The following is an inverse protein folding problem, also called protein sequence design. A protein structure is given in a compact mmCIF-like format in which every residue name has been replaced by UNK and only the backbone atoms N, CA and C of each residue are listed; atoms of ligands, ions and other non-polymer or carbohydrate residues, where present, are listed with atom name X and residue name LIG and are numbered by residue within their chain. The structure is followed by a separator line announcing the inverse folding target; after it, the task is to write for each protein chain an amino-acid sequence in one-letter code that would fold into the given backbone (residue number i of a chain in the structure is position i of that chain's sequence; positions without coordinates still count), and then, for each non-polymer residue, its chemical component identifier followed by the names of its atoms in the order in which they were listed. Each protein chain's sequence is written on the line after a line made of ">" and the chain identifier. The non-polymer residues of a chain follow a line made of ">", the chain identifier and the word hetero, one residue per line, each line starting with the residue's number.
data_IF_919047964078
#
_entry.id   IF_919047964078
#
_cell.length_a   1.000
_cell.length_b   1.000
_cell.length_c   1.000
_cell.angle_alpha   90.00
_cell.angle_beta   90.00
_cell.angle_gamma   90.00
#
_symmetry.space_group_name_H-M   'P 1'
#
loop_
_entity.id
_entity.type
_entity.pdbx_description
1 polymer ?
#
# COMPACT_ATOMS: atom_id res chain seq x y z
N UNK A 1 -23.06 28.73 88.20
CA UNK A 1 -24.30 27.71 87.63
C UNK A 1 -24.03 27.90 85.62
N UNK A 2 -23.96 29.68 85.00
CA UNK A 2 -24.70 29.72 83.56
C UNK A 2 -23.39 29.34 83.24
N UNK A 3 -22.02 29.96 83.69
CA UNK A 3 -20.28 29.80 83.48
C UNK A 3 -20.20 28.20 83.53
N UNK A 4 -20.05 27.32 84.21
CA UNK A 4 -20.00 25.75 83.76
C UNK A 4 -20.80 25.16 82.63
N UNK A 5 -22.05 25.39 82.64
CA UNK A 5 -22.86 24.89 81.49
C UNK A 5 -22.59 25.09 80.27
N UNK A 6 -22.41 26.39 80.52
CA UNK A 6 -22.05 26.91 78.49
C UNK A 6 -20.60 26.33 77.69
N UNK A 7 -19.79 26.10 78.65
CA UNK A 7 -18.65 25.09 77.32
C UNK A 7 -19.06 23.67 77.40
N UNK A 8 -19.37 22.84 78.07
CA UNK A 8 -20.21 21.59 78.02
C UNK A 8 -21.45 21.83 76.53
N UNK A 9 -22.40 23.06 76.70
CA UNK A 9 -23.33 23.00 75.13
C UNK A 9 -22.62 23.03 74.33
N UNK A 10 -21.40 24.14 74.47
CA UNK A 10 -20.60 24.38 72.97
C UNK A 10 -20.02 23.30 72.80
N UNK A 11 -19.23 22.42 73.47
CA UNK A 11 -18.56 21.53 72.98
C UNK A 11 -19.51 19.91 72.53
N UNK A 12 -20.87 20.24 73.18
CA UNK A 12 -21.42 19.17 72.68
C UNK A 12 -22.38 19.39 71.33
N UNK A 13 -22.25 20.74 71.15
CA UNK A 13 -22.72 21.19 69.74
C UNK A 13 -21.45 21.18 68.07
N UNK A 14 -20.31 21.25 68.93
CA UNK A 14 -19.33 21.37 68.10
C UNK A 14 -18.98 19.74 67.81
N UNK A 15 -19.29 18.79 68.60
CA UNK A 15 -19.53 17.24 68.48
C UNK A 15 -20.42 16.71 67.51
N UNK A 16 -21.78 17.49 67.91
CA UNK A 16 -23.22 17.32 66.67
C UNK A 16 -22.38 17.53 65.36
N UNK A 17 -22.03 18.56 64.81
CA UNK A 17 -21.65 19.46 63.55
C UNK A 17 -20.58 18.80 62.97
N UNK A 18 -19.97 18.25 63.49
CA UNK A 18 -18.25 17.08 63.11
C UNK A 18 -19.11 15.51 63.13
N UNK A 19 -20.17 15.21 63.41
CA UNK A 19 -20.75 14.12 63.49
C UNK A 19 -21.70 14.43 62.11
N UNK A 20 -22.65 15.31 61.45
CA UNK A 20 -22.99 15.81 60.68
C UNK A 20 -22.02 15.88 59.29
N UNK A 21 -20.93 16.91 59.11
CA UNK A 21 -20.02 16.59 58.35
C UNK A 21 -19.64 15.40 58.38
N UNK A 22 -19.21 14.38 59.12
CA UNK A 22 -18.40 13.23 58.59
C UNK A 22 -19.88 12.66 57.61
N UNK A 23 -20.64 12.54 58.46
CA UNK A 23 -21.85 12.12 57.67
C UNK A 23 -22.21 12.47 56.54
N UNK A 24 -21.88 13.85 56.30
CA UNK A 24 -22.20 14.21 54.53
C UNK A 24 -21.20 13.73 53.99
N UNK A 25 -19.95 13.56 54.37
CA UNK A 25 -18.86 13.09 53.59
C UNK A 25 -18.90 11.68 52.86
N UNK A 26 -18.96 10.82 53.97
CA UNK A 26 -19.63 9.45 53.49
C UNK A 26 -20.88 9.53 52.97
N UNK A 27 -21.66 10.40 53.03
CA UNK A 27 -22.97 10.16 51.87
C UNK A 27 -22.40 10.60 50.35
N UNK A 28 -21.55 11.65 50.48
CA UNK A 28 -20.70 11.84 49.02
C UNK A 28 -19.83 10.92 48.39
N UNK A 29 -19.11 10.20 49.31
CA UNK A 29 -18.52 9.72 49.02
C UNK A 29 -19.23 8.02 48.44
N UNK A 30 -20.08 7.79 49.11
CA UNK A 30 -20.53 6.65 48.71
C UNK A 30 -21.69 6.74 46.87
N UNK A 31 -21.59 8.63 46.88
CA UNK A 31 -22.44 8.67 46.08
C UNK A 31 -21.36 8.68 44.41
N UNK A 32 -20.09 9.11 44.67
CA UNK A 32 -18.97 9.16 44.16
C UNK A 32 -18.53 7.70 44.06
N UNK A 33 -18.72 7.19 44.77
CA UNK A 33 -18.50 5.12 44.54
C UNK A 33 -19.71 4.77 43.67
N UNK A 34 -21.15 5.03 44.22
CA UNK A 34 -21.59 4.33 43.02
C UNK A 34 -21.82 4.79 41.72
N UNK A 35 -21.22 6.15 41.02
CA UNK A 35 -21.00 6.30 39.85
C UNK A 35 -20.04 5.51 39.47
N UNK A 36 -18.97 5.43 39.73
CA UNK A 36 -17.47 4.67 39.63
C UNK A 36 -18.23 3.04 39.78
N UNK A 37 -18.90 3.16 39.93
CA UNK A 37 -19.30 1.20 40.26
C UNK A 37 -20.28 0.85 38.78
N UNK A 38 -21.60 1.95 39.15
CA UNK A 38 -22.46 1.84 37.21
C UNK A 38 -21.10 1.69 36.25
N UNK A 39 -19.94 2.91 36.44
CA UNK A 39 -19.50 2.93 35.24
C UNK A 39 -18.77 1.63 34.85
N UNK A 40 -18.13 0.78 35.82
CA UNK A 40 -17.86 -0.27 36.11
C UNK A 40 -18.34 -1.11 35.22
N UNK A 41 -19.23 -1.58 36.28
CA UNK A 41 -20.51 -2.47 35.98
C UNK A 41 -21.11 -2.71 34.45
N UNK A 42 -21.17 -1.07 33.71
CA UNK A 42 -21.67 -0.92 32.45
C UNK A 42 -20.43 -0.74 31.60
N UNK A 43 -19.17 -0.97 31.37
CA UNK A 43 -18.13 -1.44 31.08
C UNK A 43 -17.72 -3.39 30.80
N UNK A 44 -17.82 -3.70 32.16
CA UNK A 44 -17.85 -5.29 32.78
C UNK A 44 -18.92 -6.46 31.43
N UNK A 45 -19.89 -5.48 31.55
CA UNK A 45 -21.53 -6.03 30.76
C UNK A 45 -20.91 -5.81 29.26
N UNK A 46 -20.13 -4.58 28.75
CA UNK A 46 -20.04 -4.30 27.46
C UNK A 46 -18.67 -5.43 27.03
N UNK A 47 -17.51 -5.66 28.01
CA UNK A 47 -16.47 -6.55 27.81
C UNK A 47 -17.75 -7.95 27.73
N UNK A 48 -18.25 -8.66 28.38
CA UNK A 48 -19.16 -9.89 28.60
C UNK A 48 -19.64 -9.93 27.23
N UNK A 49 -20.43 -9.27 26.73
CA UNK A 49 -21.15 -9.23 25.72
C UNK A 49 -20.23 -9.41 24.46
N UNK A 50 -19.43 -8.71 24.30
CA UNK A 50 -17.86 -8.83 23.24
C UNK A 50 -17.42 -10.03 23.57
N UNK A 51 -17.04 -10.67 24.71
CA UNK A 51 -16.13 -12.55 24.53
C UNK A 51 -17.38 -13.03 24.36
N UNK A 52 -18.73 -12.93 24.81
CA UNK A 52 -20.07 -13.61 24.22
C UNK A 52 -19.57 -13.62 22.65
N UNK A 53 -20.11 -12.82 22.04
CA UNK A 53 -20.04 -12.81 20.49
C UNK A 53 -18.74 -13.53 20.19
N UNK A 54 -17.41 -12.87 20.37
CA UNK A 54 -16.17 -13.93 19.75
C UNK A 54 -16.54 -15.45 20.26
N UNK A 55 -16.62 -15.82 21.44
CA UNK A 55 -16.87 -17.11 20.93
C UNK A 55 -17.76 -17.97 20.18
N UNK A 56 -19.17 -17.31 20.24
CA UNK A 56 -19.95 -17.69 19.19
C UNK A 56 -19.42 -17.22 17.43
N UNK A 57 -18.38 -16.65 17.26
CA UNK A 57 -17.84 -16.74 16.17
C UNK A 57 -16.99 -17.48 15.62
N UNK A 58 -15.92 -18.05 16.94
CA UNK A 58 -15.03 -19.07 17.29
C UNK A 58 -15.46 -20.14 16.84
N UNK A 59 -16.99 -20.78 17.47
CA UNK A 59 -16.88 -21.71 17.26
C UNK A 59 -17.66 -22.24 15.80
N UNK A 60 -17.13 -22.97 14.82
CA UNK A 60 -17.23 -23.63 13.77
C UNK A 60 -18.90 -24.47 14.15
N UNK A 61 -19.57 -24.29 12.93
CA UNK A 61 -21.12 -24.82 13.52
C UNK A 61 -20.98 -26.21 12.41
N UNK A 62 -21.10 -27.18 13.13
CA UNK A 62 -21.57 -28.51 12.42
C UNK A 62 -22.33 -29.12 11.68
N UNK A 63 -23.27 -27.95 11.81
CA UNK A 63 -24.15 -28.29 10.67
C UNK A 63 -24.21 -26.70 9.79
N UNK A 64 -24.12 -26.95 8.38
CA UNK A 64 -24.08 -26.28 7.63
C UNK A 64 -25.26 -24.76 7.31
N UNK A 65 -25.70 -24.47 8.20
CA UNK A 65 -26.81 -23.77 8.67
C UNK A 65 -25.87 -22.55 9.34
N UNK A 66 -25.56 -21.39 8.73
CA UNK A 66 -25.25 -19.95 9.36
C UNK A 66 -26.83 -19.82 9.44
N UNK A 67 -26.93 -19.74 11.50
CA UNK A 67 -27.80 -19.14 12.22
C UNK A 67 -27.26 -16.85 11.84
N UNK A 68 -28.26 -17.05 11.36
CA UNK A 68 -27.84 -15.46 10.66
C UNK A 68 -27.34 -14.71 12.10
N UNK A 69 -26.75 -14.18 11.93
CA UNK A 69 -26.03 -13.27 13.03
C UNK A 69 -27.06 -12.08 13.19
N UNK A 70 -27.87 -12.51 14.33
CA UNK A 70 -28.65 -11.91 14.39
C UNK A 70 -28.35 -10.81 15.98
N UNK A 71 -27.42 -10.19 15.99
CA UNK A 71 -27.03 -9.48 17.01
C UNK A 71 -25.95 -8.34 16.84
N UNK A 72 -26.56 -6.97 16.75
CA UNK A 72 -25.68 -5.88 16.69
C UNK A 72 -24.90 -5.78 18.11
N UNK A 73 -23.29 -5.59 17.77
CA UNK A 73 -22.09 -5.27 18.86
C UNK A 73 -22.42 -4.37 19.88
N UNK A 74 -22.61 -3.83 20.88
CA UNK A 74 -22.99 -2.85 21.67
C UNK A 74 -22.39 -1.52 21.25
N UNK A 75 -21.10 -1.90 21.08
CA UNK A 75 -20.33 -0.68 20.89
C UNK A 75 -20.41 -0.34 19.17
N UNK A 76 -21.12 -1.26 18.11
CA UNK A 76 -21.62 -0.69 16.97
C UNK A 76 -22.63 -0.03 17.13
N UNK A 77 -23.75 -0.32 18.28
CA UNK A 77 -24.84 0.67 18.13
C UNK A 77 -24.73 2.22 18.41
N UNK A 78 -23.34 3.05 18.16
CA UNK A 78 -23.13 3.88 17.50
C UNK A 78 -22.63 3.94 16.74
N UNK A 79 -21.98 3.21 15.85
CA UNK A 79 -21.94 3.06 14.30
C UNK A 79 -21.59 1.47 13.36
N UNK A 80 -23.00 1.96 12.84
CA UNK A 80 -22.67 0.93 12.06
C UNK A 80 -22.00 0.31 11.25
N UNK A 81 -20.64 1.25 10.82
CA UNK A 81 -19.72 0.72 9.88
C UNK A 81 -18.79 0.04 10.60
N UNK A 82 -18.71 -0.17 12.21
CA UNK A 82 -17.47 -0.40 12.36
C UNK A 82 -18.02 -1.82 13.22
N UNK A 83 -19.32 -2.29 13.00
CA UNK A 83 -20.33 -3.87 13.35
C UNK A 83 -20.05 -4.31 11.97
N UNK A 84 -19.93 -3.65 10.64
CA UNK A 84 -19.80 -4.80 9.32
C UNK A 84 -18.58 -4.60 8.87
N UNK A 85 -17.22 -3.97 9.39
CA UNK A 85 -16.23 -3.98 9.71
C UNK A 85 -15.51 -5.24 10.29
N UNK A 86 -16.38 -5.50 11.69
CA UNK A 86 -15.68 -6.61 11.98
C UNK A 86 -16.57 -8.01 11.83
N UNK A 87 -17.70 -7.88 11.66
CA UNK A 87 -18.58 -9.15 10.56
C UNK A 87 -17.95 -9.65 9.30
N UNK A 88 -17.60 -8.86 8.64
CA UNK A 88 -16.85 -9.04 7.38
C UNK A 88 -15.12 -9.35 7.71
N UNK A 89 -14.50 -8.73 8.61
CA UNK A 89 -13.10 -9.28 9.28
C UNK A 89 -13.69 -11.09 9.72
N UNK A 90 -14.74 -10.98 10.44
CA UNK A 90 -15.07 -12.70 10.99
C UNK A 90 -14.96 -13.48 9.53
N UNK A 91 -15.89 -13.34 8.95
CA UNK A 91 -16.00 -14.16 7.90
C UNK A 91 -14.43 -14.30 7.16
N UNK A 92 -13.73 -13.59 6.86
CA UNK A 92 -12.33 -13.88 6.54
C UNK A 92 -11.36 -14.76 7.27
N UNK A 93 -11.54 -14.38 8.50
CA UNK A 93 -11.00 -15.29 9.78
C UNK A 93 -11.33 -16.68 10.29
N UNK A 94 -12.78 -17.14 9.93
CA UNK A 94 -13.56 -18.33 10.08
C UNK A 94 -12.88 -19.23 8.64
N UNK A 95 -13.08 -18.83 7.99
CA UNK A 95 -12.76 -19.62 6.52
C UNK A 95 -14.07 -20.13 6.08
N UNK A 96 -15.06 -19.36 5.77
CA UNK A 96 -16.26 -19.73 5.24
C UNK A 96 -16.07 -20.12 4.01
N UNK A 97 -17.02 -20.63 2.99
CA UNK A 97 -17.12 -20.95 1.42
C UNK A 97 -16.15 -19.67 0.62
N UNK A 98 -15.41 -20.02 -0.54
CA UNK A 98 -15.14 -19.27 -1.20
C UNK A 98 -15.57 -17.69 -1.35
N UNK A 99 -16.63 -18.21 -1.69
CA UNK A 99 -17.65 -17.10 -2.44
C UNK A 99 -17.94 -16.00 -1.03
N UNK A 100 -18.58 -16.51 0.33
CA UNK A 100 -18.16 -15.62 1.09
C UNK A 100 -17.22 -14.72 1.66
N UNK A 101 -15.94 -15.44 1.04
CA UNK A 101 -14.28 -14.90 1.47
C UNK A 101 -14.53 -13.58 0.34
N UNK A 102 -14.51 -13.90 -0.70
CA UNK A 102 -14.19 -13.25 -1.77
C UNK A 102 -15.36 -12.27 -1.58
N UNK A 103 -16.38 -11.98 -1.03
CA UNK A 103 -17.83 -11.08 -0.83
C UNK A 103 -17.29 -9.91 -0.16
N UNK A 104 -16.69 -10.75 1.04
CA UNK A 104 -16.33 -10.02 2.28
C UNK A 104 -14.99 -9.25 2.30
N UNK A 105 -13.82 -9.85 1.08
CA UNK A 105 -12.63 -9.16 1.11
C UNK A 105 -13.49 -7.89 -0.18
N UNK A 106 -14.27 -8.13 -1.17
CA UNK A 106 -14.44 -6.99 -1.98
C UNK A 106 -16.05 -6.07 -1.04
N UNK A 107 -16.55 -6.09 0.11
CA UNK A 107 -16.79 -5.26 0.67
C UNK A 107 -16.12 -4.56 1.47
N UNK A 108 -15.22 -4.97 2.34
CA UNK A 108 -13.71 -4.30 2.99
C UNK A 108 -13.06 -3.28 2.18
N UNK A 109 -13.08 -3.79 0.89
CA UNK A 109 -12.04 -3.48 -0.27
C UNK A 109 -13.00 -1.47 -0.69
N UNK A 110 -14.56 -1.90 -0.58
CA UNK A 110 -15.32 -0.73 -1.15
C UNK A 110 -15.35 -0.08 0.14
N UNK A 111 -15.84 -0.58 1.40
CA UNK A 111 -15.84 0.56 2.91
C UNK A 111 -14.33 1.50 2.57
N UNK A 112 -13.10 0.29 2.61
CA UNK A 112 -11.88 1.66 2.44
C UNK A 112 -12.00 2.70 1.47
N UNK A 113 -12.37 2.32 0.05
CA UNK A 113 -12.37 2.83 -1.33
C UNK A 113 -13.18 4.21 -0.80
N UNK A 114 -14.73 3.55 0.17
CA UNK A 114 -15.59 5.22 0.22
C UNK A 114 -15.51 5.72 1.57
N UNK A 115 -14.10 5.56 1.86
CA UNK A 115 -14.02 6.41 3.60
C UNK A 115 -12.71 5.78 3.75
N UNK A 116 -11.81 6.61 4.43
CA UNK A 116 -10.04 6.21 4.37
C UNK A 116 -10.18 5.67 5.85
N UNK A 117 -10.97 6.27 6.90
CA UNK A 117 -11.15 5.81 7.90
C UNK A 117 -11.80 4.38 8.29
N UNK A 118 -12.28 3.99 7.37
CA UNK A 118 -12.36 2.31 7.50
C UNK A 118 -11.42 1.13 7.12
N UNK A 119 -10.29 2.09 6.15
CA UNK A 119 -9.23 1.34 6.63
C UNK A 119 -8.07 1.52 7.25
N UNK A 120 -8.20 2.50 7.98
CA UNK A 120 -7.04 2.85 9.41
C UNK A 120 -7.98 1.83 10.12
N UNK A 121 -9.57 1.56 10.62
CA UNK A 121 -9.92 0.74 11.83
C UNK A 121 -9.73 -0.75 11.24
N UNK A 122 -9.82 -1.28 10.09
CA UNK A 122 -9.74 -2.25 9.50
C UNK A 122 -7.99 -2.76 9.93
N UNK A 123 -6.94 -2.24 9.49
CA UNK A 123 -5.97 -2.24 9.98
C UNK A 123 -5.53 -2.39 11.74
N UNK A 124 -5.98 -1.77 11.65
CA UNK A 124 -5.25 -1.64 13.55
C UNK A 124 -6.26 -2.67 14.03
N UNK A 125 -7.34 -2.88 13.77
CA UNK A 125 -8.04 -3.99 14.23
C UNK A 125 -7.08 -5.10 13.61
N UNK A 126 -5.98 -5.42 12.91
CA UNK A 126 -5.24 -6.72 12.64
C UNK A 126 -6.15 -7.53 11.72
N UNK A 127 -6.19 -6.90 10.69
CA UNK A 127 -6.86 -6.92 9.53
C UNK A 127 -5.67 -8.01 8.34
N UNK A 128 -4.57 -7.33 8.93
CA UNK A 128 -2.82 -7.60 7.87
C UNK A 128 -3.19 -9.40 8.40
N UNK A 129 -2.82 -9.77 9.56
CA UNK A 129 -2.70 -11.30 10.36
C UNK A 129 -3.62 -11.97 9.92
N UNK A 130 -4.94 -11.22 9.22
CA UNK A 130 -6.08 -12.59 8.63
C UNK A 130 -5.49 -12.38 7.07
N UNK A 131 -5.29 -11.63 6.58
CA UNK A 131 -4.82 -11.40 4.97
C UNK A 131 -3.80 -12.70 4.64
N UNK A 132 -2.53 -12.33 5.95
CA UNK A 132 -1.26 -12.89 5.64
C UNK A 132 -1.94 -14.70 5.53
N UNK A 133 -3.31 -15.51 6.41
CA UNK A 133 -3.46 -16.15 6.50
C UNK A 133 -4.19 -17.24 5.09
N UNK A 134 -4.85 -15.82 4.54
CA UNK A 134 -5.33 -16.09 3.20
C UNK A 134 -4.65 -16.00 2.21
N UNK A 135 -3.24 -14.98 1.83
CA UNK A 135 -2.50 -15.43 1.11
C UNK A 135 -1.62 -16.72 1.32
N UNK A 136 -1.46 -17.32 2.38
CA UNK A 136 -1.06 -18.34 2.40
C UNK A 136 -1.39 -19.64 2.00
N UNK A 137 -3.13 -19.96 2.08
CA UNK A 137 -4.21 -20.66 2.19
C UNK A 137 -4.94 -21.21 1.17
N UNK A 138 -5.36 -19.42 1.06
CA UNK A 138 -6.84 -19.37 0.26
C UNK A 138 -6.72 -19.89 -1.04
N UNK A 139 -8.01 -19.91 -1.70
CA UNK A 139 -7.84 -20.34 -3.42
C UNK A 139 -7.52 -19.21 -4.09
N UNK A 140 -7.07 -19.56 -5.04
CA UNK A 140 -6.60 -18.43 -6.26
C UNK A 140 -7.68 -17.50 -6.18
N UNK A 141 -9.62 -17.50 -6.39
CA UNK A 141 -9.86 -16.48 -5.97
C UNK A 141 -9.80 -15.73 -4.54
N UNK A 142 -9.64 -16.17 -4.09
CA UNK A 142 -10.18 -15.53 -2.70
C UNK A 142 -8.48 -14.71 -2.91
N UNK A 143 -7.99 -15.47 -2.61
CA UNK A 143 -5.74 -14.71 -2.67
C UNK A 143 -5.99 -13.76 -3.30
N UNK A 144 -6.79 -13.23 -4.82
CA UNK A 144 -6.94 -12.01 -5.98
C UNK A 144 -7.49 -11.10 -4.96
N UNK A 145 -8.47 -11.23 -4.75
CA UNK A 145 -10.04 -10.36 -3.82
C UNK A 145 -9.11 -9.70 -2.74
N UNK A 146 -8.18 -10.48 -1.68
CA UNK A 146 -7.57 -9.92 -1.11
C UNK A 146 -6.53 -9.28 -1.06
N UNK A 147 -5.46 -9.84 -2.23
CA UNK A 147 -4.68 -9.07 -2.76
C UNK A 147 -5.05 -7.80 -3.20
N UNK A 148 -6.35 -7.21 -4.46
CA UNK A 148 -6.85 -6.08 -4.51
C UNK A 148 -7.54 -5.43 -3.51
N UNK A 149 -7.91 -5.51 -2.23
CA UNK A 149 -8.37 -5.31 -1.14
C UNK A 149 -6.97 -4.50 -0.38
N UNK A 150 -6.04 -5.11 -0.32
CA UNK A 150 -4.87 -5.24 0.00
C UNK A 150 -4.33 -3.59 -0.56
N UNK A 151 -3.89 -3.63 -2.06
CA UNK A 151 -4.15 -2.62 -2.52
C UNK A 151 -5.16 -0.92 -2.57
N UNK A 152 -6.03 -1.01 -2.30
CA UNK A 152 -7.02 -0.38 -2.10
C UNK A 152 -6.84 0.37 -0.49
N UNK A 153 -6.34 -0.49 0.57
CA UNK A 153 -6.11 -0.17 1.69
C UNK A 153 -5.22 0.62 2.36
N UNK A 154 -4.20 0.09 1.39
CA UNK A 154 -2.62 0.88 1.13
C UNK A 154 -3.17 2.41 0.39
N UNK A 155 -3.41 2.35 -0.44
CA UNK A 155 -4.08 3.87 -0.96
C UNK A 155 -5.10 4.21 0.20
N UNK A 156 -5.62 4.25 0.40
CA UNK A 156 -6.79 4.81 1.17
C UNK A 156 -5.74 5.16 3.12
N UNK A 157 -5.39 4.32 2.87
CA UNK A 157 -4.37 5.05 4.93
C UNK A 157 -2.67 4.30 4.18
N UNK A 158 -2.32 5.08 3.33
CA UNK A 158 -0.61 5.05 3.22
C UNK A 158 0.32 4.60 4.27
N UNK A 159 -0.12 5.33 5.65
CA UNK A 159 1.09 4.76 6.69
C UNK A 159 0.64 3.23 7.44
N UNK A 160 -0.05 2.96 6.91
CA UNK A 160 -0.31 1.21 7.01
C UNK A 160 0.74 -0.04 6.36
N UNK A 161 1.56 0.86 5.12
CA UNK A 161 2.36 0.37 4.34
C UNK A 161 3.38 -0.47 5.72
N UNK A 162 4.05 -0.53 6.21
CA UNK A 162 5.22 -0.75 7.28
C UNK A 162 4.21 -1.56 8.22
N UNK A 163 2.88 -1.47 8.31
CA UNK A 163 2.25 -2.43 8.91
C UNK A 163 1.92 -3.68 8.40
N UNK A 164 1.79 -3.71 6.44
CA UNK A 164 1.85 -4.92 6.13
C UNK A 164 3.45 -5.50 5.90
N UNK A 165 4.40 -4.56 5.84
CA UNK A 165 5.18 -5.40 5.77
C UNK A 165 5.84 -5.91 6.95
N UNK A 166 5.67 -5.49 7.93
CA UNK A 166 6.18 -6.21 9.27
C UNK A 166 5.02 -7.64 9.30
N UNK A 167 4.35 -8.36 8.25
CA UNK A 167 3.48 -9.20 8.62
C UNK A 167 3.91 -10.47 6.92
N UNK A 168 4.65 -9.91 6.90
CA UNK A 168 5.17 -10.93 5.59
C UNK A 168 4.01 -10.93 4.30
N UNK A 169 3.30 -9.65 4.23
CA UNK A 169 2.64 -9.77 3.14
C UNK A 169 2.86 -9.95 1.77
N UNK A 170 4.25 -8.68 1.65
CA UNK A 170 5.37 -8.48 0.82
C UNK A 170 5.52 -9.33 0.26
N UNK A 171 6.11 -10.49 0.87
CA UNK A 171 6.73 -11.67 0.66
C UNK A 171 5.70 -12.55 -0.25
N UNK A 172 4.84 -12.75 0.09
CA UNK A 172 3.56 -13.35 -0.14
C UNK A 172 3.00 -13.10 -1.39
N UNK A 173 2.72 -11.61 -1.11
CA UNK A 173 2.53 -11.23 -2.89
C UNK A 173 3.26 -10.98 -4.03
N UNK A 174 4.88 -11.40 -3.43
CA UNK A 174 6.12 -11.28 -4.20
C UNK A 174 5.85 -12.88 -5.40
N UNK A 175 5.21 -13.84 -3.98
CA UNK A 175 5.11 -14.98 -3.99
C UNK A 175 4.23 -15.70 -4.88
N UNK A 176 3.24 -14.70 -5.00
CA UNK A 176 1.88 -15.16 -6.03
C UNK A 176 2.35 -14.33 -7.01
N UNK A 177 2.77 -13.30 -7.30
CA UNK A 177 2.96 -12.82 -8.68
C UNK A 177 4.13 -13.34 -9.31
N UNK A 178 5.08 -13.79 -8.68
CA UNK A 178 6.01 -14.60 -8.88
C UNK A 178 6.48 -16.33 -8.84
N UNK A 179 4.75 -17.08 -8.66
CA UNK A 179 4.42 -18.58 -8.93
C UNK A 179 4.39 -18.60 -10.24
N UNK A 180 4.62 -20.04 -10.45
CA UNK A 180 4.49 -20.67 -12.15
C UNK A 180 3.73 -19.77 -12.63
N UNK A 181 3.92 -19.32 -14.17
CA UNK A 181 3.00 -19.07 -15.23
C UNK A 181 2.15 -19.96 -15.38
N UNK A 182 0.68 -20.19 -14.86
CA UNK A 182 -0.61 -20.33 -15.59
C UNK A 182 -1.30 -19.56 -15.97
N UNK A 183 -1.53 -20.21 -17.07
CA UNK A 183 -2.87 -18.85 -17.70
C UNK A 183 -3.83 -18.33 -16.82
N UNK A 184 -4.50 -19.38 -15.92
CA UNK A 184 -5.37 -19.70 -15.16
C UNK A 184 -5.33 -18.53 -13.77
N UNK A 185 -3.89 -18.54 -13.74
CA UNK A 185 -3.74 -17.57 -12.18
C UNK A 185 -3.33 -15.47 -12.79
N UNK A 186 -3.35 -15.34 -14.29
CA UNK A 186 -3.44 -14.15 -14.23
C UNK A 186 -3.68 -12.91 -13.78
N UNK A 187 -5.52 -12.96 -13.42
CA UNK A 187 -6.42 -12.07 -12.36
C UNK A 187 -5.43 -12.02 -11.08
N UNK A 188 -5.43 -13.52 -10.68
CA UNK A 188 -4.46 -13.51 -9.12
C UNK A 188 -2.88 -12.85 -9.48
N UNK A 189 -2.09 -12.60 -10.33
CA UNK A 189 -0.73 -11.80 -10.37
C UNK A 189 -1.28 -10.16 -10.91
N UNK A 190 -2.01 -10.08 -11.37
CA UNK A 190 -2.79 -8.60 -11.66
C UNK A 190 -2.75 -8.14 -10.63
N UNK A 191 -3.85 -8.78 -9.50
CA UNK A 191 -4.27 -7.90 -8.24
C UNK A 191 -2.98 -8.12 -7.14
N UNK A 192 -2.23 -9.35 -7.14
CA UNK A 192 -0.84 -9.35 -6.63
C UNK A 192 0.20 -7.88 -6.92
N UNK A 193 0.54 -7.96 -8.22
CA UNK A 193 1.09 -6.70 -8.52
C UNK A 193 0.42 -5.14 -8.28
N UNK A 194 -0.74 -4.90 -8.14
CA UNK A 194 -1.38 -3.95 -8.23
C UNK A 194 -1.26 -3.70 -6.40
N UNK A 195 -1.40 -4.48 -5.56
CA UNK A 195 -1.17 -4.51 -4.12
C UNK A 195 0.06 -4.19 -3.65
N UNK A 196 1.54 -4.79 -4.73
CA UNK A 196 2.69 -4.32 -4.78
C UNK A 196 3.22 -3.17 -5.14
N UNK A 197 2.71 -2.81 -6.21
CA UNK A 197 3.07 -1.31 -6.30
C UNK A 197 2.48 -0.38 -5.67
N UNK A 198 1.58 -0.22 -4.72
CA UNK A 198 0.88 0.53 -3.70
C UNK A 198 1.91 0.51 -2.33
N UNK A 199 1.95 -0.89 -2.20
CA UNK A 199 3.21 -0.68 -0.87
C UNK A 199 4.23 -0.78 -1.31
N UNK A 200 5.15 -0.69 -2.32
CA UNK A 200 6.09 0.32 -2.59
C UNK A 200 6.33 1.52 -2.74
N UNK A 201 5.55 2.20 -2.88
CA UNK A 201 5.05 3.64 -3.51
C UNK A 201 5.65 4.37 -2.35
N UNK A 202 6.54 5.38 -2.78
CA UNK A 202 7.86 6.12 -2.21
C UNK A 202 8.20 5.04 -1.03
N UNK A 203 8.07 3.90 -0.94
CA UNK A 203 8.53 3.56 0.00
C UNK A 203 10.01 2.58 0.04
N UNK A 204 11.46 3.00 0.74
CA UNK A 204 12.60 2.90 0.32
C UNK A 204 12.57 1.11 1.21
N UNK A 205 12.20 1.63 2.28
CA UNK A 205 12.30 -0.06 3.01
C UNK A 205 11.84 -1.51 2.34
N UNK A 206 10.28 -1.20 2.25
CA UNK A 206 9.48 -2.22 0.97
C UNK A 206 10.21 -2.42 0.02
N UNK A 207 10.50 -1.55 -1.22
CA UNK A 207 11.35 -1.46 -2.05
C UNK A 207 12.41 -2.43 -2.12
N UNK A 208 13.20 -2.14 -0.95
CA UNK A 208 14.59 -2.98 -0.85
C UNK A 208 13.99 -4.31 -0.63
N UNK A 209 13.37 -4.77 0.72
CA UNK A 209 12.27 -6.33 0.81
C UNK A 209 12.17 -7.00 -0.59
N UNK A 210 11.80 -5.94 -1.53
CA UNK A 210 11.05 -6.98 -2.96
C UNK A 210 11.99 -7.04 -3.59
N UNK A 211 13.37 -6.65 -3.69
CA UNK A 211 14.57 -6.40 -4.66
C UNK A 211 15.43 -7.44 -3.88
N UNK A 212 15.69 -7.87 -2.67
CA UNK A 212 16.28 -8.62 -2.42
C UNK A 212 16.20 -9.98 -2.30
N UNK A 213 14.44 -10.33 -2.39
CA UNK A 213 13.96 -11.26 -3.35
C UNK A 213 14.47 -12.23 -4.50
N UNK A 214 14.68 -13.38 -4.27
CA UNK A 214 15.93 -14.00 -5.30
C UNK A 214 13.92 -13.96 -6.50
N UNK A 215 12.82 -14.37 -5.74
CA UNK A 215 12.15 -14.00 -6.57
C UNK A 215 11.62 -12.88 -7.50
N UNK A 216 12.54 -11.59 -7.18
CA UNK A 216 12.12 -10.51 -7.96
C UNK A 216 13.15 -10.38 -9.26
N UNK A 217 14.07 -11.69 -9.82
CA UNK A 217 14.35 -12.10 -10.91
C UNK A 217 13.57 -12.47 -11.70
N UNK A 218 12.20 -12.92 -11.18
CA UNK A 218 11.51 -13.56 -12.49
C UNK A 218 10.44 -13.23 -12.97
N UNK A 219 10.67 -11.06 -12.69
CA UNK A 219 10.00 -10.17 -13.06
C UNK A 219 10.43 -10.28 -14.67
N UNK A 220 12.18 -10.57 -14.75
CA UNK A 220 12.51 -10.58 -16.14
C UNK A 220 11.66 -11.85 -16.47
N UNK A 221 10.86 -13.00 -16.64
CA UNK A 221 9.89 -13.85 -17.27
C UNK A 221 8.59 -13.34 -17.46
N UNK A 222 8.15 -12.28 -16.37
CA UNK A 222 6.85 -11.75 -16.83
C UNK A 222 6.91 -10.56 -17.26
N UNK A 223 8.24 -9.70 -17.80
CA UNK A 223 8.27 -8.41 -19.18
C UNK A 223 8.18 -9.74 -20.18
N UNK A 224 8.06 -10.86 -20.55
CA UNK A 224 8.65 -11.91 -22.08
C UNK A 224 7.25 -12.42 -21.87
N UNK A 225 6.38 -12.06 -20.85
CA UNK A 225 4.85 -13.04 -21.41
C UNK A 225 4.00 -12.37 -21.88
N UNK A 226 3.23 -12.87 -22.97
CA UNK A 226 2.13 -12.76 -24.09
C UNK A 226 1.03 -11.87 -23.60
N UNK A 227 0.59 -11.85 -22.16
CA UNK A 227 -0.28 -11.23 -21.58
C UNK A 227 -0.20 -10.17 -21.36
N UNK A 228 -1.00 -8.97 -21.95
CA UNK A 228 -0.46 -7.63 -21.81
C UNK A 228 -0.58 -7.16 -20.27
N UNK A 229 -2.23 -7.38 -20.30
CA UNK A 229 -2.24 -7.19 -18.73
C UNK A 229 -1.13 -7.17 -17.63
N UNK A 230 -0.90 -8.84 -17.52
CA UNK A 230 0.43 -9.37 -16.48
C UNK A 230 1.29 -8.47 -16.93
N UNK A 231 1.82 -7.95 -18.37
CA UNK A 231 3.31 -7.22 -18.68
C UNK A 231 2.68 -5.73 -17.81
N UNK A 232 1.77 -5.06 -18.14
CA UNK A 232 1.69 -3.85 -17.95
C UNK A 232 1.88 -3.46 -16.07
N UNK A 233 1.12 -4.50 -15.41
CA UNK A 233 1.10 -4.82 -14.20
C UNK A 233 2.46 -4.41 -13.44
N UNK A 234 3.15 -5.80 -14.13
CA UNK A 234 4.54 -6.22 -13.80
C UNK A 234 5.50 -4.83 -13.73
N UNK A 235 5.18 -4.30 -14.78
CA UNK A 235 6.03 -2.48 -15.52
C UNK A 235 5.79 -1.73 -14.38
N UNK A 236 4.59 -1.60 -14.19
CA UNK A 236 4.28 -0.69 -12.66
C UNK A 236 4.27 -0.73 -11.45
N UNK A 237 4.75 -1.81 -11.29
CA UNK A 237 5.34 -2.71 -10.03
C UNK A 237 6.87 -1.73 -10.32
N UNK A 238 7.81 -2.19 -11.20
CA UNK A 238 9.45 -1.64 -12.07
C UNK A 238 9.47 -0.65 -11.73
N UNK A 239 8.36 0.20 -12.06
CA UNK A 239 7.85 1.86 -12.13
C UNK A 239 8.59 2.37 -10.64
N UNK A 240 7.60 1.90 -10.01
CA UNK A 240 7.58 2.51 -8.42
C UNK A 240 8.59 1.94 -8.03
N UNK A 241 9.51 0.70 -7.49
CA UNK A 241 10.65 0.39 -7.44
C UNK A 241 11.68 1.37 -7.90
N UNK A 242 11.95 1.87 -9.56
CA UNK A 242 12.63 2.48 -10.12
C UNK A 242 13.26 3.60 -9.66
N UNK A 243 11.60 3.82 -9.22
CA UNK A 243 11.60 5.81 -9.29
C UNK A 243 12.01 5.67 -7.49
N UNK A 244 11.81 5.15 -6.54
CA UNK A 244 12.57 4.80 -5.38
C UNK A 244 13.75 5.15 -5.65
N UNK A 245 14.74 3.98 -6.20
CA UNK A 245 15.86 3.42 -6.03
C UNK A 245 16.09 4.99 -7.19
N UNK A 246 15.70 5.84 -8.16
CA UNK A 246 16.35 7.11 -8.55
C UNK A 246 16.61 8.12 -7.27
N UNK A 247 15.94 7.90 -6.52
CA UNK A 247 16.32 9.28 -5.32
C UNK A 247 17.23 8.30 -4.20
N UNK A 248 16.95 7.02 -3.98
CA UNK A 248 17.32 6.24 -2.95
C UNK A 248 19.08 5.59 -3.18
N UNK A 249 20.16 6.27 -3.06
CA UNK A 249 21.45 5.89 -3.59
C UNK A 249 21.96 4.29 -3.18
N UNK A 250 21.22 3.78 -1.86
CA UNK A 250 21.73 2.63 -1.55
C UNK A 250 20.60 1.42 -2.24
N UNK A 251 19.46 2.01 -2.59
CA UNK A 251 18.52 0.90 -3.27
C UNK A 251 19.28 1.08 -4.93
N UNK A 252 19.88 1.83 -5.64
CA UNK A 252 20.32 2.01 -6.44
C UNK A 252 21.97 1.39 -7.09
N UNK A 253 21.99 0.91 -5.87
CA UNK A 253 23.64 0.18 -6.10
C UNK A 253 23.07 -1.17 -5.95
N UNK A 254 22.21 -1.37 -5.20
CA UNK A 254 21.69 -2.77 -5.65
C UNK A 254 21.78 -3.43 -7.06
N UNK A 255 22.47 -5.13 -6.34
CA UNK A 255 23.25 -5.94 -7.62
C UNK A 255 21.63 -6.14 -8.78
N UNK A 256 20.00 -5.97 -8.50
CA UNK A 256 19.01 -5.98 -8.62
C UNK A 256 18.55 -5.38 -10.34
N UNK A 257 19.35 -4.07 -9.97
CA UNK A 257 19.37 -3.21 -11.39
C UNK A 257 20.86 -2.73 -11.65
N UNK A 258 21.47 -3.29 -11.79
CA UNK A 258 22.65 -3.49 -12.30
C UNK A 258 22.91 -3.85 -13.78
N UNK A 259 23.53 -3.72 -14.69
CA UNK A 259 23.66 -4.54 -16.49
C UNK A 259 23.44 -5.84 -16.64
N UNK A 260 24.31 -6.47 -15.38
CA UNK A 260 24.02 -7.87 -15.40
C UNK A 260 22.81 -8.50 -14.92
N UNK A 261 22.28 -7.75 -14.02
CA UNK A 261 20.39 -8.38 -13.95
C UNK A 261 19.80 -9.07 -15.05
N UNK A 262 18.33 -10.17 -14.75
CA UNK A 262 18.11 -10.32 -15.66
C UNK A 262 16.99 -9.63 -16.16
N UNK A 263 16.92 -8.92 -14.81
CA UNK A 263 15.77 -7.91 -15.07
C UNK A 263 15.90 -6.74 -15.63
N UNK A 264 16.69 -6.48 -15.51
CA UNK A 264 17.89 -4.72 -16.36
C UNK A 264 17.93 -5.93 -17.34
N UNK A 265 17.96 -6.76 -18.13
CA UNK A 265 18.51 -7.31 -19.80
C UNK A 265 17.05 -7.16 -20.14
N UNK A 266 16.12 -8.31 -19.49
CA UNK A 266 14.84 -8.12 -20.41
C UNK A 266 14.24 -6.80 -20.38
N UNK A 267 14.22 -5.68 -19.13
CA UNK A 267 13.53 -4.20 -19.25
C UNK A 267 14.47 -3.87 -20.85
N UNK A 268 15.75 -3.69 -21.01
CA UNK A 268 16.27 -3.31 -22.53
C UNK A 268 15.90 -3.83 -23.63
N UNK A 269 15.55 -5.58 -23.80
CA UNK A 269 15.76 -6.23 -24.56
C UNK A 269 14.19 -5.78 -25.20
N UNK A 270 13.14 -5.92 -24.02
CA UNK A 270 11.75 -5.82 -24.39
C UNK A 270 11.41 -4.25 -25.12
N UNK A 271 12.31 -3.49 -24.45
CA UNK A 271 12.16 -1.94 -25.23
C UNK A 271 12.47 -2.39 -26.60
N UNK A 272 14.24 -2.37 -26.96
CA UNK A 272 14.60 -2.45 -28.21
C UNK A 272 13.67 -3.10 -29.40
N UNK A 273 12.85 -4.25 -28.64
CA UNK A 273 11.65 -4.96 -29.64
C UNK A 273 10.80 -4.43 -29.92
N UNK A 274 10.49 -3.61 -28.99
CA UNK A 274 8.94 -2.71 -29.12
C UNK A 274 9.41 -1.72 -30.13
N UNK A 275 10.37 -1.03 -29.94
CA UNK A 275 10.91 0.10 -31.16
C UNK A 275 11.05 -0.56 -32.33
N UNK A 276 12.23 -1.83 -32.50
CA UNK A 276 12.04 -2.13 -33.96
C UNK A 276 10.93 -2.65 -34.56
N UNK A 277 10.05 -3.17 -34.03
CA UNK A 277 8.92 -3.81 -34.60
C UNK A 277 7.41 -3.32 -34.93
N UNK A 278 7.98 -1.86 -33.77
CA UNK A 278 6.76 -0.99 -34.00
C UNK A 278 5.53 -1.58 -33.24
N UNK A 279 6.04 -2.06 -32.02
CA UNK A 279 5.10 -2.54 -30.73
C UNK A 279 3.63 -1.58 -29.96
N UNK A 280 3.47 -2.32 -29.30
CA UNK A 280 2.21 -1.72 -28.33
C UNK A 280 2.92 0.21 -27.67
N UNK A 281 2.71 1.14 -28.17
CA UNK A 281 2.99 2.28 -27.64
C UNK A 281 2.25 2.09 -26.09
N UNK A 282 1.59 1.98 -25.39
CA UNK A 282 0.65 2.04 -24.31
C UNK A 282 1.77 0.89 -23.73
N UNK A 283 2.30 -0.31 -24.29
CA UNK A 283 3.40 -0.91 -23.66
C UNK A 283 5.10 -0.16 -23.30
N UNK A 284 5.51 0.67 -24.16
CA UNK A 284 6.33 1.22 -24.50
C UNK A 284 6.30 2.36 -23.39
N UNK A 285 5.59 3.20 -23.27
CA UNK A 285 5.83 4.53 -22.50
C UNK A 285 6.40 3.75 -21.24
N UNK A 286 6.05 2.53 -20.14
CA UNK A 286 6.27 2.40 -19.15
C UNK A 286 8.32 1.89 -18.85
N UNK A 287 8.28 1.26 -20.25
CA UNK A 287 9.89 1.05 -20.82
C UNK A 287 10.41 2.37 -20.43
N UNK A 288 10.22 3.09 -21.16
CA UNK A 288 10.75 4.75 -21.78
C UNK A 288 10.53 5.11 -20.13
N UNK A 289 9.85 4.98 -19.36
CA UNK A 289 9.94 5.41 -18.10
C UNK A 289 10.81 4.79 -16.77
N UNK A 290 11.28 3.21 -17.30
CA UNK A 290 12.17 2.63 -16.35
C UNK A 290 13.72 3.11 -16.98
N UNK A 291 13.56 3.14 -18.33
CA UNK A 291 15.15 3.57 -18.26
C UNK A 291 15.38 4.89 -18.12
N UNK A 292 14.42 5.64 -18.38
CA UNK A 292 14.99 6.78 -17.40
C UNK A 292 15.00 6.95 -15.60
N UNK A 293 14.14 6.02 -15.12
CA UNK A 293 14.54 5.89 -13.60
C UNK A 293 16.13 5.12 -13.41
N UNK A 294 16.52 4.30 -14.60
CA UNK A 294 17.61 3.61 -14.26
C UNK A 294 19.05 4.52 -15.13
N UNK A 295 18.84 6.03 -15.43
CA UNK A 295 19.75 6.57 -16.35
C UNK A 295 21.27 6.68 -15.85
N UNK A 296 21.44 6.52 -14.48
CA UNK A 296 22.74 6.53 -13.49
C UNK A 296 23.10 5.16 -13.69
N UNK A 297 22.49 4.08 -14.09
CA UNK A 297 22.95 2.80 -13.77
C UNK A 297 23.38 2.32 -15.79
N UNK A 298 23.29 2.95 -16.29
CA UNK A 298 23.65 2.67 -17.68
C UNK A 298 25.45 3.55 -17.70
N UNK A 299 26.38 2.73 -18.54
CA UNK A 299 27.71 3.25 -18.84
C UNK A 299 27.55 4.31 -19.61
N UNK A 300 28.95 5.23 -19.48
CA UNK A 300 29.01 5.89 -20.43
C UNK A 300 29.48 5.76 -22.09
N UNK A 301 30.21 4.70 -22.11
CA UNK A 301 30.41 3.41 -23.36
C UNK A 301 29.06 3.65 -23.74
N UNK A 302 28.05 2.87 -22.96
CA UNK A 302 26.75 2.19 -23.75
C UNK A 302 26.03 3.36 -24.40
N UNK A 303 25.98 3.96 -25.05
CA UNK A 303 25.24 5.32 -26.11
C UNK A 303 23.70 4.58 -26.34
N UNK A 304 23.94 3.03 -26.75
CA UNK A 304 22.98 2.86 -27.36
C UNK A 304 21.44 3.04 -27.56
N UNK A 305 21.17 2.93 -25.57
CA UNK A 305 20.42 3.49 -24.91
C UNK A 305 19.86 5.15 -25.54
N UNK A 306 20.50 5.71 -25.32
CA UNK A 306 20.20 7.10 -26.23
C UNK A 306 20.18 7.31 -27.05
N UNK A 307 20.49 6.74 -28.03
CA UNK A 307 20.01 6.47 -29.36
C UNK A 307 18.69 6.50 -29.74
N UNK A 308 18.48 4.99 -29.14
CA UNK A 308 17.25 4.99 -29.51
C UNK A 308 15.80 5.55 -28.66
N UNK A 309 16.52 6.19 -27.67
CA UNK A 309 15.06 7.17 -26.74
C UNK A 309 15.24 8.67 -27.85
N UNK A 310 16.36 8.81 -28.49
CA UNK A 310 16.43 10.09 -29.44
C UNK A 310 15.23 9.93 -30.49
N UNK A 311 15.57 8.72 -31.17
CA UNK A 311 14.80 7.78 -32.43
C UNK A 311 13.28 8.14 -32.31
N UNK A 312 13.14 7.92 -30.92
CA UNK A 312 11.51 8.29 -30.44
C UNK A 312 11.11 9.39 -30.52
N UNK A 313 11.93 10.50 -30.27
CA UNK A 313 11.77 12.06 -30.52
C UNK A 313 11.10 12.19 -32.40
N UNK A 314 11.23 11.65 -32.87
CA UNK A 314 10.48 11.32 -34.41
C UNK A 314 9.37 10.51 -34.70
N UNK A 315 9.03 10.53 -33.76
CA UNK A 315 7.31 9.60 -33.72
C UNK A 315 6.19 10.67 -33.38
N UNK A 316 5.20 10.53 -33.95
CA UNK A 316 3.59 11.65 -33.49
C UNK A 316 3.20 11.32 -32.19
N UNK A 317 3.30 10.31 -31.57
CA UNK A 317 2.82 10.30 -30.62
C UNK A 317 3.56 11.05 -28.93
N UNK A 318 2.08 11.92 -28.39
CA UNK A 318 2.59 12.78 -27.71
C UNK A 318 3.25 12.41 -26.22
N UNK A 319 2.64 10.96 -26.08
CA UNK A 319 3.05 10.43 -24.80
C UNK A 319 4.13 9.61 -24.72
N UNK A 320 4.26 9.39 -26.04
CA UNK A 320 5.73 8.45 -26.19
C UNK A 320 6.84 9.90 -26.16
N UNK A 321 6.76 10.78 -27.04
CA UNK A 321 7.25 12.00 -27.45
C UNK A 321 7.82 12.76 -25.67
N UNK A 322 6.85 12.66 -24.82
CA UNK A 322 6.90 13.42 -23.70
C UNK A 322 7.67 12.72 -22.62
N UNK A 323 7.72 11.21 -22.42
CA UNK A 323 8.33 10.37 -21.89
C UNK A 323 9.76 9.85 -21.76
N UNK A 324 10.02 10.37 -23.49
CA UNK A 324 11.23 10.29 -23.80
C UNK A 324 12.03 11.10 -23.28
N UNK A 325 11.07 13.02 -23.47
CA UNK A 325 11.95 13.80 -23.01
C UNK A 325 12.57 13.54 -21.59
N UNK A 326 11.67 13.21 -20.88
CA UNK A 326 11.70 12.91 -19.62
C UNK A 326 13.02 11.99 -18.98
N UNK A 327 12.65 11.18 -19.91
CA UNK A 327 14.06 9.85 -19.40
C UNK A 327 15.34 10.53 -20.02
N UNK A 328 15.41 11.29 -21.52
CA UNK A 328 17.02 11.62 -21.77
C UNK A 328 17.38 12.98 -20.80
N UNK A 329 15.93 13.74 -19.94
CA UNK A 329 16.58 14.50 -18.95
C UNK A 329 16.93 14.01 -18.01
N UNK A 330 16.51 12.73 -17.50
CA UNK A 330 17.44 11.86 -16.59
C UNK A 330 18.80 11.45 -16.72
N UNK A 331 19.04 11.20 -18.02
CA UNK A 331 20.50 11.28 -18.56
C UNK A 331 21.22 12.39 -17.96
N UNK A 332 20.75 13.67 -18.90
CA UNK A 332 21.60 14.72 -18.46
C UNK A 332 21.47 15.67 -17.59
N UNK A 333 20.50 15.27 -16.31
CA UNK A 333 20.69 16.53 -15.36
C UNK A 333 21.89 16.18 -14.24
N UNK A 334 22.81 17.42 -13.84
CA UNK A 334 23.69 16.96 -12.85
C UNK A 334 24.00 16.14 -11.89
N UNK A 335 22.49 15.95 -11.27
CA UNK A 335 22.53 14.51 -10.20
C UNK A 335 23.05 13.17 -10.94
N UNK A 336 23.30 13.22 -12.31
CA UNK A 336 23.69 12.12 -12.83
C UNK A 336 25.23 12.47 -13.04
N UNK A 337 26.30 11.23 -12.09
CA UNK A 337 27.66 11.34 -12.21
C UNK A 337 27.89 11.54 -13.97
N UNK A 338 27.05 10.83 -14.63
CA UNK A 338 27.66 11.20 -16.11
C UNK A 338 26.95 11.64 -17.20
N UNK A 339 26.55 12.83 -16.57
CA UNK A 339 25.73 13.85 -17.43
C UNK A 339 26.08 14.52 -18.26
N UNK A 340 27.69 14.67 -18.06
CA UNK A 340 27.98 15.12 -19.69
C UNK A 340 28.69 14.20 -20.47
N UNK A 341 29.01 12.89 -20.34
CA UNK A 341 29.15 12.05 -21.49
C UNK A 341 27.68 11.35 -22.05
N UNK A 342 26.57 11.57 -21.03
CA UNK A 342 25.24 11.21 -21.88
C UNK A 342 25.06 12.99 -22.33
N UNK A 343 24.96 13.69 -21.95
CA UNK A 343 24.74 15.23 -22.57
C UNK A 343 25.45 14.90 -24.17
N UNK A 344 26.46 14.44 -24.18
CA UNK A 344 27.27 14.85 -25.25
C UNK A 344 26.46 13.54 -26.05
N UNK A 345 26.61 12.31 -25.84
CA UNK A 345 25.87 11.50 -26.89
C UNK A 345 23.96 11.65 -27.21
N UNK A 346 23.55 12.49 -26.73
CA UNK A 346 22.44 13.22 -26.97
C UNK A 346 22.38 13.81 -27.66
N UNK A 347 23.66 14.83 -27.92
CA UNK A 347 23.88 16.01 -29.00
C UNK A 347 23.70 15.02 -30.19
N UNK A 348 25.39 14.39 -29.93
CA UNK A 348 25.73 13.61 -31.08
C UNK A 348 24.83 12.95 -31.77
N UNK A 349 23.76 11.98 -31.20
CA UNK A 349 22.53 11.80 -31.60
C UNK A 349 21.71 12.28 -32.34
N UNK A 350 21.43 13.23 -32.27
CA UNK A 350 20.99 14.48 -32.99
C UNK A 350 19.56 15.28 -32.26
N UNK A 351 19.58 14.74 -31.29
CA UNK A 351 18.41 15.26 -30.67
C UNK A 351 18.18 16.99 -30.47
N UNK A 352 19.57 17.53 -30.62
CA UNK A 352 19.39 19.02 -30.71
C UNK A 352 18.28 19.86 -31.55
N UNK A 353 18.46 19.38 -32.80
CA UNK A 353 17.81 20.19 -33.98
C UNK A 353 16.44 19.45 -33.82
N UNK A 354 15.56 18.48 -33.42
CA UNK A 354 14.53 17.60 -33.21
C UNK A 354 14.08 18.81 -31.72
N UNK A 355 14.53 18.73 -30.90
CA UNK A 355 14.03 19.12 -29.57
C UNK A 355 13.94 20.63 -29.60
N UNK A 356 14.65 21.67 -30.84
CA UNK A 356 14.30 23.17 -31.17
C UNK A 356 13.04 22.83 -31.95
N UNK A 357 12.47 22.18 -32.86
CA UNK A 357 10.97 21.91 -33.61
C UNK A 357 10.37 21.48 -32.62
N UNK A 358 10.34 20.91 -31.64
CA UNK A 358 9.38 20.07 -30.46
C UNK A 358 8.69 21.07 -30.01
N UNK A 359 9.97 22.06 -29.49
CA UNK A 359 9.50 23.25 -28.48
C UNK A 359 8.89 24.16 -28.70
N UNK A 360 8.14 24.17 -30.52
CA UNK A 360 6.91 25.13 -30.64
C UNK A 360 5.64 24.67 -30.42
N UNK A 361 6.01 23.34 -30.14
CA UNK A 361 4.36 22.78 -29.16
C UNK A 361 4.13 22.87 -28.24
N UNK A 362 2.42 22.03 -27.80
CA UNK A 362 1.78 22.29 -26.82
C UNK A 362 2.51 22.48 -25.45
N UNK A 363 2.07 23.08 -24.46
CA UNK A 363 2.65 23.03 -23.20
C UNK A 363 3.70 21.78 -22.73
N UNK A 364 3.02 20.93 -22.84
CA UNK A 364 2.73 19.16 -22.22
C UNK A 364 4.14 18.81 -23.02
N UNK A 365 4.97 19.11 -24.09
CA UNK A 365 6.58 18.59 -24.89
C UNK A 365 6.63 19.99 -24.03
N UNK A 366 7.02 21.26 -24.84
CA UNK A 366 7.17 22.64 -24.78
C UNK A 366 7.93 22.63 -23.00
N UNK A 367 7.33 21.89 -22.07
CA UNK A 367 7.89 22.01 -20.52
C UNK A 367 9.05 21.05 -20.49
N UNK A 368 8.93 19.72 -20.82
CA UNK A 368 9.95 19.00 -20.65
C UNK A 368 10.87 19.25 -22.01
N UNK A 369 10.88 20.08 -22.59
CA UNK A 369 12.19 19.63 -23.59
C UNK A 369 12.92 21.10 -23.36
N UNK A 370 11.95 22.32 -22.67
CA UNK A 370 13.35 23.78 -22.08
C UNK A 370 13.62 22.99 -21.06
N UNK A 371 13.04 22.04 -20.38
CA UNK A 371 13.92 21.50 -19.07
C UNK A 371 15.35 20.47 -19.89
N UNK A 372 15.11 19.75 -20.77
CA UNK A 372 16.16 18.97 -21.23
C UNK A 372 17.67 20.18 -22.18
N UNK A 373 17.10 21.12 -22.32
CA UNK A 373 17.47 22.02 -22.92
C UNK A 373 18.79 22.98 -22.52
N UNK A 374 17.95 22.71 -21.14
CA UNK A 374 19.06 23.84 -19.80
C UNK A 374 20.74 22.69 -19.54
N UNK A 375 20.75 21.54 -19.93
CA UNK A 375 21.82 21.09 -19.74
C UNK A 375 22.17 20.70 -21.15
#
# INVERSE_FOLDING_TARGET
>A
MADTVKPILISAVDLAVQVIQASNEARLFKKEWDVVKIKMLVRLERSIINVSWLLNVSTPSHDGKHEQLTGLLPFAIRDPTIFLIYELMAILYTGTLDDDACEAARSLRSMASDNPRCAEIMIRNGLCSVFVKILKQGSMRVQAEVACATSVLVSSFSESQDLFAQHDVIQLLLSLLTSKLEEDSWHMKAMAAKALRELAKGNSSISKSITDSKRFLRFADLLEIQDREVRLISLMVLIEITSVAEMDSSLRRHSAFKCKSPVFKAIVNQFHKLIEENGDMVLLIPYITLIGNLARSFRASDTSMIEQLVKLLGLRDREVLREAIVALTKFAIPCNYLHIDHSRAIVEAGAAKRLIELSSLGCEIRIPVLELLKF
#
